data_IF_244870845203
#
_entry.id   IF_244870845203
#
_cell.length_a   1.000
_cell.length_b   1.000
_cell.length_c   1.000
_cell.angle_alpha   90.00
_cell.angle_beta   90.00
_cell.angle_gamma   90.00
#
_symmetry.space_group_name_H-M   'P 1'
#
loop_
_entity.id
_entity.type
_entity.pdbx_description
1 polymer ?
#
# COMPACT_ATOMS: atom_id res chain seq x y z
N UNK A 1 1.62 -9.22 10.61
CA UNK A 1 0.07 -8.59 10.49
C UNK A 1 0.00 -8.84 9.10
N UNK A 2 -0.66 -9.35 7.97
CA UNK A 2 -0.55 -8.97 6.47
C UNK A 2 -2.08 -8.10 5.55
N UNK A 3 -1.33 -7.06 5.41
CA UNK A 3 -1.54 -6.11 4.50
C UNK A 3 -1.77 -6.25 2.88
N UNK A 4 -3.04 -6.19 2.36
CA UNK A 4 -2.96 -6.16 0.51
C UNK A 4 -2.92 -4.76 0.58
N UNK A 5 -1.98 -4.34 -0.35
CA UNK A 5 -2.50 -3.53 -1.14
C UNK A 5 -3.10 -3.64 -2.53
N UNK A 6 -4.45 -3.11 -2.68
CA UNK A 6 -4.75 -3.82 -4.13
C UNK A 6 -6.01 -2.58 -4.22
N UNK A 7 -6.30 -2.86 -5.47
CA UNK A 7 -7.15 -1.94 -6.45
C UNK A 7 -7.80 -2.75 -7.88
N UNK A 8 -8.74 -2.48 -8.34
CA UNK A 8 -9.28 -3.24 -9.43
C UNK A 8 -8.41 -2.44 -10.88
N UNK A 9 -8.04 -1.42 -10.36
CA UNK A 9 -7.92 -0.58 -11.85
C UNK A 9 -6.43 -0.81 -11.96
N UNK A 10 -5.60 -0.84 -12.92
CA UNK A 10 -4.33 -0.47 -13.51
C UNK A 10 -3.54 1.07 -12.89
N UNK A 11 -2.44 1.11 -12.96
CA UNK A 11 -1.61 2.68 -12.63
C UNK A 11 -2.08 3.12 -11.05
N UNK A 12 -2.73 2.65 -10.26
CA UNK A 12 -3.66 3.43 -9.15
C UNK A 12 -2.16 3.74 -8.34
N UNK A 13 -1.01 3.24 -8.50
CA UNK A 13 -0.09 3.30 -7.50
C UNK A 13 0.17 2.50 -6.45
N UNK A 14 -0.21 1.19 -6.37
CA UNK A 14 -0.05 -0.02 -5.69
C UNK A 14 1.32 -0.39 -5.59
N UNK A 15 2.33 -0.63 -6.45
CA UNK A 15 3.34 -0.89 -6.13
C UNK A 15 4.36 0.24 -5.82
N UNK A 16 4.47 1.23 -5.79
CA UNK A 16 5.10 2.52 -5.25
C UNK A 16 4.64 2.91 -3.82
N UNK A 17 3.56 2.11 -3.40
CA UNK A 17 2.86 2.40 -2.21
C UNK A 17 3.21 1.11 -1.23
N UNK A 18 3.58 -0.18 -1.81
CA UNK A 18 3.61 -0.82 -1.46
C UNK A 18 5.37 -0.99 -0.62
N UNK A 19 5.69 -0.60 -1.91
CA UNK A 19 7.23 -0.30 -2.15
C UNK A 19 8.09 0.75 -0.90
N UNK A 20 7.00 2.07 -0.78
CA UNK A 20 7.39 3.29 -0.02
C UNK A 20 6.99 2.58 1.61
N UNK A 21 6.27 1.84 1.58
CA UNK A 21 5.42 1.16 3.10
C UNK A 21 6.94 0.09 3.64
N UNK A 22 7.38 -0.62 2.94
CA UNK A 22 8.44 -1.65 3.12
C UNK A 22 9.86 -1.10 3.30
N UNK A 23 10.08 -0.19 2.66
CA UNK A 23 11.51 0.68 2.90
C UNK A 23 10.93 1.59 4.13
N UNK A 24 10.13 1.70 4.51
CA UNK A 24 9.88 2.44 5.99
C UNK A 24 9.57 1.51 7.06
N UNK A 25 8.93 0.70 6.62
CA UNK A 25 8.68 -0.57 8.11
C UNK A 25 10.47 -1.02 8.69
N UNK A 26 11.21 -0.96 7.37
CA UNK A 26 12.44 -1.62 7.41
C UNK A 26 13.37 -0.33 8.29
N UNK A 27 13.36 0.66 7.63
CA UNK A 27 13.67 2.21 8.45
C UNK A 27 13.77 2.28 9.77
N UNK A 28 12.58 1.70 10.43
CA UNK A 28 12.11 1.87 11.57
C UNK A 28 12.04 0.31 12.38
N UNK A 29 13.35 0.31 11.83
CA UNK A 29 13.64 -1.57 12.64
C UNK A 29 12.72 -3.26 12.97
N UNK A 30 11.85 -2.93 11.75
CA UNK A 30 10.72 -3.74 11.68
C UNK A 30 10.76 -4.86 10.60
N UNK A 31 10.77 -5.77 11.01
CA UNK A 31 11.08 -7.09 9.93
C UNK A 31 9.58 -7.42 9.30
N UNK A 32 10.01 -7.04 7.92
CA UNK A 32 9.06 -7.05 6.67
C UNK A 32 9.36 -7.75 5.91
N UNK A 33 8.37 -8.50 4.80
CA UNK A 33 8.43 -9.16 3.78
C UNK A 33 7.30 -8.70 3.14
N UNK A 34 7.76 -8.09 1.81
CA UNK A 34 6.81 -7.83 0.55
C UNK A 34 6.79 -9.25 -0.26
N UNK A 35 5.53 -9.36 -0.99
CA UNK A 35 4.98 -9.80 -1.93
C UNK A 35 4.32 -9.52 -2.98
N UNK A 36 5.21 -9.34 -4.47
CA UNK A 36 4.95 -8.95 -5.48
C UNK A 36 4.11 -9.93 -6.63
N UNK A 37 2.61 -9.79 -6.73
CA UNK A 37 1.67 -11.14 -6.70
C UNK A 37 0.97 -10.36 -8.46
N UNK A 38 1.68 -9.18 -8.71
CA UNK A 38 1.35 -8.62 -10.26
C UNK A 38 2.53 -9.25 -11.28
N UNK A 39 2.24 -9.94 -12.06
CA UNK A 39 2.55 -10.66 -13.11
C UNK A 39 3.39 -9.42 -14.20
N UNK A 40 3.45 -8.55 -13.32
CA UNK A 40 4.33 -7.18 -14.16
C UNK A 40 5.72 -7.15 -13.41
N UNK A 41 5.62 -7.33 -12.23
CA UNK A 41 6.83 -7.44 -11.73
C UNK A 41 7.48 -6.24 -10.87
N UNK A 42 6.66 -5.27 -10.94
CA UNK A 42 7.37 -3.90 -10.74
C UNK A 42 7.90 -3.18 -9.45
N UNK A 43 7.11 -4.40 -8.31
CA UNK A 43 8.12 -4.15 -7.28
C UNK A 43 9.38 -4.94 -6.95
N UNK A 44 9.27 -6.04 -7.64
CA UNK A 44 10.23 -6.84 -7.31
C UNK A 44 11.55 -6.19 -8.13
N UNK A 45 11.19 -5.36 -9.79
CA UNK A 45 12.12 -4.40 -10.51
C UNK A 45 12.33 -3.91 -9.33
N UNK A 46 11.78 -2.83 -8.43
CA UNK A 46 12.45 -1.84 -7.42
C UNK A 46 13.38 -2.29 -6.67
N UNK A 47 12.94 -3.38 -6.49
CA UNK A 47 14.08 -4.56 -4.75
C UNK A 47 15.23 -4.22 -5.36
N UNK A 48 14.76 -5.14 -7.04
CA UNK A 48 16.41 -5.51 -7.14
C UNK A 48 17.23 -4.25 -7.75
N UNK A 49 16.64 -3.27 -8.42
CA UNK A 49 17.20 -1.59 -8.39
C UNK A 49 17.84 -1.80 -6.48
N UNK A 50 17.52 -1.57 -6.05
CA UNK A 50 17.77 -1.04 -4.27
C UNK A 50 18.60 -2.12 -3.73
N UNK A 51 18.53 -3.50 -4.03
CA UNK A 51 19.46 -4.74 -3.54
C UNK A 51 21.35 -4.57 -4.54
N UNK A 52 21.12 -3.71 -5.96
CA UNK A 52 22.18 -3.63 -6.93
C UNK A 52 23.02 -2.27 -6.36
N UNK A 53 22.20 -1.42 -5.70
CA UNK A 53 22.52 -0.18 -5.90
C UNK A 53 23.01 -0.24 -4.25
N UNK A 54 23.14 -1.41 -3.14
CA UNK A 54 23.58 -1.67 -1.96
C UNK A 54 22.87 -0.54 -1.09
N UNK A 55 21.72 0.06 -0.80
CA UNK A 55 21.14 0.51 -0.50
C UNK A 55 19.92 -0.32 0.90
N UNK A 56 20.06 0.01 2.39
CA UNK A 56 19.76 -0.34 3.43
C UNK A 56 19.07 0.34 4.01
N UNK A 57 17.82 -0.51 4.42
CA UNK A 57 18.12 -1.85 4.83
C UNK A 57 17.36 -2.18 3.76
N UNK A 58 17.78 -3.35 3.49
CA UNK A 58 17.23 -4.65 2.04
C UNK A 58 16.12 -4.84 2.30
N UNK A 59 15.57 -5.04 1.28
CA UNK A 59 13.32 -5.07 1.24
C UNK A 59 13.86 -6.91 0.85
N UNK A 60 13.03 -7.60 1.61
CA UNK A 60 12.82 -9.16 0.50
C UNK A 60 11.68 -8.72 0.12
N UNK A 61 11.57 -9.50 -1.31
CA UNK A 61 10.51 -9.35 -2.13
C UNK A 61 10.27 -10.87 -2.31
N UNK A 62 8.98 -11.36 -2.42
CA UNK A 62 8.92 -12.52 -2.44
C UNK A 62 7.29 -13.02 -3.84
N UNK A 63 7.75 -13.60 -4.53
CA UNK A 63 6.90 -13.74 -5.82
C UNK A 63 6.00 -14.83 -5.78
N UNK A 64 5.78 -16.09 -4.80
CA UNK A 64 4.69 -17.09 -4.64
C UNK A 64 4.29 -16.74 -3.35
N UNK A 65 2.90 -16.86 -3.72
CA UNK A 65 1.82 -16.95 -2.52
C UNK A 65 2.19 -17.96 -1.47
N UNK A 66 2.47 -19.15 -2.12
CA UNK A 66 2.33 -20.30 -1.23
C UNK A 66 3.32 -20.17 -0.15
N UNK A 67 4.32 -19.03 0.11
CA UNK A 67 5.93 -19.24 0.57
C UNK A 67 4.62 -17.82 1.80
N UNK A 68 3.73 -17.61 1.86
CA UNK A 68 3.25 -16.94 2.81
C UNK A 68 3.32 -16.91 3.78
N UNK A 69 3.03 -18.18 4.41
CA UNK A 69 2.82 -19.09 5.77
C UNK A 69 4.20 -19.55 6.26
N UNK A 70 5.17 -19.29 5.74
CA UNK A 70 6.53 -19.49 5.67
C UNK A 70 7.44 -17.31 6.09
N UNK A 71 6.69 -17.04 5.65
CA UNK A 71 6.92 -15.77 6.21
C UNK A 71 7.08 -15.44 7.67
N UNK A 72 8.66 -15.67 7.95
CA UNK A 72 8.93 -15.30 9.40
C UNK A 72 8.48 -14.30 10.32
N UNK A 73 8.44 -13.09 9.13
CA UNK A 73 8.41 -11.64 9.87
C UNK A 73 7.03 -11.07 10.15
N UNK A 74 6.68 -10.52 10.70
CA UNK A 74 5.22 -9.92 11.60
C UNK A 74 4.47 -8.85 10.92
N UNK A 75 5.24 -8.53 9.54
CA UNK A 75 4.70 -7.29 8.80
C UNK A 75 4.88 -8.11 7.44
N UNK A 76 3.82 -8.49 6.94
CA UNK A 76 3.61 -8.84 4.95
C UNK A 76 2.42 -7.82 4.64
N UNK A 77 3.35 -7.35 3.78
CA UNK A 77 2.81 -6.80 2.55
C UNK A 77 2.75 -6.96 1.23
N UNK A 78 1.80 -7.04 0.54
CA UNK A 78 1.12 -7.90 -0.40
C UNK A 78 0.72 -6.95 -1.90
N UNK A 79 1.75 -6.89 -2.67
CA UNK A 79 1.00 -5.60 -4.15
C UNK A 79 0.48 -7.06 -4.89
N UNK A 80 -1.04 -6.56 -5.47
CA UNK A 80 -1.93 -7.46 -6.10
C UNK A 80 -1.61 -6.97 -7.50
N UNK A 81 -1.71 -7.62 -9.08
CA UNK A 81 -1.67 -6.97 -10.05
C UNK A 81 -3.36 -7.30 -10.05
N UNK A 82 -3.60 -6.88 -11.31
CA UNK A 82 -5.10 -6.74 -12.05
C UNK A 82 -5.07 -7.98 -12.46
N UNK A 83 -4.56 -8.45 -13.38
CA UNK A 83 -3.91 -9.11 -14.53
C UNK A 83 -4.46 -11.00 -13.86
N UNK A 84 -4.22 -11.15 -12.88
CA UNK A 84 -4.15 -12.14 -12.21
C UNK A 84 -5.18 -12.24 -11.14
N UNK A 85 -6.39 -12.30 -11.42
CA UNK A 85 -8.03 -11.87 -10.65
C UNK A 85 -8.02 -13.34 -9.74
N UNK A 86 -7.26 -14.91 -9.99
CA UNK A 86 -7.59 -15.69 -8.55
C UNK A 86 -6.49 -15.63 -7.84
N UNK A 87 -5.43 -14.71 -7.87
CA UNK A 87 -4.21 -15.05 -7.21
C UNK A 87 -4.20 -13.30 -6.29
N UNK A 88 -4.86 -12.59 -6.75
CA UNK A 88 -5.54 -11.51 -5.91
C UNK A 88 -6.74 -11.99 -4.97
N UNK A 89 -7.61 -12.78 -5.39
CA UNK A 89 -8.48 -13.56 -4.93
C UNK A 89 -7.78 -13.98 -3.38
N UNK A 90 -7.17 -14.77 -3.70
CA UNK A 90 -6.31 -15.94 -2.84
C UNK A 90 -5.48 -15.12 -1.26
N UNK A 91 -4.90 -13.96 -2.32
CA UNK A 91 -4.49 -13.14 -1.50
C UNK A 91 -5.25 -12.00 -0.43
N UNK A 92 -6.87 -11.87 -0.55
CA UNK A 92 -7.59 -11.09 -0.36
C UNK A 92 -8.20 -12.15 0.34
N UNK A 93 -8.29 -13.28 0.20
CA UNK A 93 -9.04 -14.05 1.70
C UNK A 93 -8.34 -14.70 2.87
N UNK A 94 -7.02 -14.09 2.75
CA UNK A 94 -5.45 -14.37 3.97
C UNK A 94 -5.50 -12.90 4.44
N UNK A 95 -6.13 -11.73 4.03
CA UNK A 95 -5.78 -10.24 3.99
C UNK A 95 -6.46 -10.50 5.67
N UNK A 96 -5.61 -9.60 6.86
CA UNK A 96 -6.01 -8.95 7.89
C UNK A 96 -6.58 -7.24 8.08
N UNK A 97 -5.78 -6.80 6.91
CA UNK A 97 -5.93 -5.33 6.24
C UNK A 97 -6.02 -5.82 4.67
N UNK A 98 -7.03 -4.71 3.91
CA UNK A 98 -6.64 -4.09 2.43
C UNK A 98 -6.38 -2.27 2.92
N UNK A 99 -5.38 -2.20 1.82
CA UNK A 99 -4.94 -0.66 2.15
C UNK A 99 -5.57 -0.38 0.17
N UNK A 100 -6.24 0.32 -0.10
CA UNK A 100 -6.42 0.77 -1.05
C UNK A 100 -6.34 2.50 -1.80
N UNK A 101 -5.55 2.39 -2.82
CA UNK A 101 -4.75 3.79 -2.98
C UNK A 101 -5.85 4.21 -4.52
N UNK A 102 -6.67 5.17 -4.09
CA UNK A 102 -7.81 5.63 -5.28
C UNK A 102 -7.40 6.83 -5.52
N UNK A 103 -7.36 7.08 -7.08
CA UNK A 103 -7.05 7.80 -7.64
C UNK A 103 -8.07 9.33 -7.96
N UNK A 104 -7.96 10.34 -7.44
CA UNK A 104 -9.93 11.11 -7.43
C UNK A 104 -10.30 11.37 -8.99
N UNK A 105 -10.94 10.19 -9.27
CA UNK A 105 -12.24 10.21 -10.68
C UNK A 105 -12.98 9.20 -10.17
N UNK A 106 -14.16 9.51 -11.13
CA UNK A 106 -15.49 8.96 -10.91
C UNK A 106 -15.10 7.30 -11.10
N UNK A 107 -14.27 7.40 -12.27
CA UNK A 107 -14.11 5.41 -12.87
C UNK A 107 -13.39 4.65 -11.54
N UNK A 108 -12.21 5.70 -10.76
CA UNK A 108 -11.98 4.99 -9.82
C UNK A 108 -12.64 4.59 -8.38
N UNK A 109 -13.68 5.71 -8.30
CA UNK A 109 -14.66 5.32 -7.23
C UNK A 109 -15.73 3.89 -7.33
N UNK A 110 -15.82 3.75 -8.54
CA UNK A 110 -17.05 2.29 -9.18
C UNK A 110 -15.88 1.23 -9.14
N UNK A 111 -14.50 1.64 -9.53
CA UNK A 111 -13.59 0.70 -9.77
C UNK A 111 -13.56 -0.19 -8.01
N UNK A 112 -13.14 0.93 -7.23
CA UNK A 112 -13.30 0.64 -5.61
C UNK A 112 -14.24 -0.01 -5.06
N UNK A 113 -15.60 0.39 -5.70
CA UNK A 113 -17.06 -0.17 -5.00
C UNK A 113 -16.94 -1.66 -5.58
N UNK A 114 -16.61 -2.00 -6.80
CA UNK A 114 -16.38 -3.28 -6.95
C UNK A 114 -15.67 -4.19 -6.32
N UNK A 115 -14.36 -3.32 -6.50
CA UNK A 115 -13.49 -4.29 -5.85
C UNK A 115 -13.66 -4.13 -4.06
N UNK A 116 -14.47 -3.52 -3.46
CA UNK A 116 -14.98 -4.00 -2.04
C UNK A 116 -16.25 -5.04 -2.37
N UNK A 117 -16.73 -5.24 -2.85
CA UNK A 117 -17.75 -6.45 -3.18
C UNK A 117 -17.40 -7.57 -3.58
N UNK A 118 -15.54 -7.90 -4.40
CA UNK A 118 -14.85 -9.07 -4.44
C UNK A 118 -14.39 -9.12 -2.54
N UNK A 119 -13.77 -8.56 -2.14
CA UNK A 119 -13.37 -8.21 -1.20
C UNK A 119 -14.10 -9.19 0.12
N UNK A 120 -15.77 -8.69 0.08
CA UNK A 120 -17.04 -9.30 0.30
C UNK A 120 -17.11 -10.79 0.65
N UNK A 121 -17.22 -11.24 -1.18
CA UNK A 121 -17.34 -12.44 -1.72
C UNK A 121 -16.25 -13.31 -1.03
N UNK A 122 -15.12 -13.04 -1.05
CA UNK A 122 -14.18 -13.93 -0.59
C UNK A 122 -13.71 -14.24 0.28
N UNK A 123 -14.47 -13.48 1.51
CA UNK A 123 -14.31 -13.16 2.88
C UNK A 123 -15.92 -13.79 3.59
N UNK A 124 -16.84 -14.15 2.53
CA UNK A 124 -18.21 -14.59 2.98
C UNK A 124 -17.81 -15.91 4.30
N UNK A 125 -18.92 -15.54 5.34
CA UNK A 125 -18.58 -16.55 6.02
C UNK A 125 -17.35 -16.73 7.08
N UNK A 126 -16.33 -15.71 6.72
CA UNK A 126 -15.44 -15.38 7.89
C UNK A 126 -14.97 -14.23 7.96
N UNK A 127 -14.27 -14.02 9.08
CA UNK A 127 -13.26 -12.82 8.97
C UNK A 127 -13.02 -12.13 8.37
N UNK A 128 -13.95 -10.77 8.58
CA UNK A 128 -13.87 -9.97 7.25
C UNK A 128 -12.14 -8.90 7.35
N UNK A 129 -11.58 -8.60 6.71
CA UNK A 129 -10.04 -7.81 6.33
C UNK A 129 -10.66 -6.26 6.84
N UNK A 130 -9.65 -5.23 7.47
CA UNK A 130 -10.40 -3.96 7.52
C UNK A 130 -9.65 -3.67 6.62
N UNK A 131 -10.52 -2.56 5.92
CA UNK A 131 -10.46 -2.29 4.46
C UNK A 131 -10.48 -0.31 4.70
N UNK A 132 -9.09 -0.14 4.64
CA UNK A 132 -8.53 1.02 4.40
C UNK A 132 -8.36 1.98 3.29
N UNK A 133 -9.40 2.85 2.86
CA UNK A 133 -9.10 3.58 1.66
C UNK A 133 -8.17 4.79 2.14
N UNK A 134 -7.32 5.59 0.74
CA UNK A 134 -6.79 7.16 0.90
C UNK A 134 -7.20 7.47 -0.09
N UNK A 135 -7.08 8.89 -0.74
CA UNK A 135 -6.80 9.32 -2.22
C UNK A 135 -5.03 9.39 -1.95
N UNK A 136 -5.21 8.80 -3.50
CA UNK A 136 -3.69 8.94 -4.18
C UNK A 136 -3.67 9.36 -5.45
N UNK A 137 -2.59 9.74 -6.06
CA UNK A 137 -2.40 10.83 -6.88
C UNK A 137 -3.18 11.64 -7.27
N UNK A 138 -3.52 12.99 -5.51
CA UNK A 138 -4.50 13.61 -6.13
C UNK A 138 -3.58 14.79 -6.43
N UNK A 139 -4.78 15.70 -7.44
CA UNK A 139 -4.29 16.93 -7.81
C UNK A 139 -3.22 18.22 -7.01
N UNK A 140 -2.15 18.48 -7.61
CA UNK A 140 -1.36 19.62 -6.44
C UNK A 140 -1.74 20.80 -6.36
N UNK A 141 -2.89 21.11 -7.56
CA UNK A 141 -4.08 21.92 -7.41
C UNK A 141 -5.43 22.48 -6.47
N UNK A 142 -5.34 23.58 -5.80
CA UNK A 142 -6.48 23.25 -4.76
C UNK A 142 -7.83 23.40 -5.18
N UNK A 143 -7.58 24.14 -6.29
CA UNK A 143 -9.02 24.43 -7.29
C UNK A 143 -9.67 23.30 -8.26
N UNK A 144 -8.96 22.27 -8.21
CA UNK A 144 -9.57 20.76 -8.66
C UNK A 144 -10.70 20.29 -7.61
N UNK A 145 -11.64 20.02 -8.17
CA UNK A 145 -12.85 19.81 -7.45
C UNK A 145 -12.90 18.15 -7.29
N UNK A 146 -12.37 17.52 -8.18
CA UNK A 146 -12.16 15.97 -8.66
C UNK A 146 -11.66 15.20 -7.53
N UNK A 147 -10.74 16.17 -6.72
CA UNK A 147 -9.94 15.10 -5.38
C UNK A 147 -11.17 15.27 -3.80
N UNK A 148 -11.79 16.39 -3.66
CA UNK A 148 -13.02 16.81 -3.12
C UNK A 148 -14.41 15.67 -3.04
N UNK A 149 -14.26 15.62 -4.19
CA UNK A 149 -15.84 14.90 -4.75
C UNK A 149 -16.03 13.32 -4.66
N UNK A 150 -14.43 13.02 -5.43
CA UNK A 150 -14.01 11.33 -4.49
C UNK A 150 -13.80 11.42 -3.15
N UNK A 151 -13.37 11.75 -2.40
CA UNK A 151 -12.89 12.13 -1.15
C UNK A 151 -14.26 11.45 -0.32
N UNK A 152 -15.73 12.64 -0.84
CA UNK A 152 -17.08 12.65 -0.40
C UNK A 152 -17.62 11.54 -0.75
N UNK A 153 -17.13 10.95 -2.13
CA UNK A 153 -17.87 9.64 -2.12
C UNK A 153 -17.33 9.01 -1.53
N UNK A 154 -16.00 8.82 -1.03
CA UNK A 154 -15.32 7.44 -0.64
C UNK A 154 -15.62 7.56 1.05
N UNK A 155 -16.26 8.61 1.79
CA UNK A 155 -16.50 8.54 2.69
C UNK A 155 -17.93 7.90 3.55
N UNK A 156 -18.69 7.83 2.02
CA UNK A 156 -20.43 7.30 2.14
C UNK A 156 -20.37 6.09 1.55
N UNK A 157 -19.23 5.34 1.17
CA UNK A 157 -19.07 3.87 0.73
C UNK A 157 -19.11 2.95 1.34
N UNK A 158 -19.82 2.00 1.09
CA UNK A 158 -19.64 0.86 2.49
C UNK A 158 -18.95 0.29 2.71
N UNK A 159 -18.01 -0.47 3.56
CA UNK A 159 -16.92 -0.86 3.72
C UNK A 159 -15.96 -0.87 3.26
N UNK A 160 -15.20 0.19 2.77
CA UNK A 160 -14.05 0.83 3.10
C UNK A 160 -14.33 2.06 4.51
N UNK A 161 -13.43 2.09 4.99
CA UNK A 161 -13.00 3.39 5.49
C UNK A 161 -11.86 4.09 5.19
N UNK A 162 -12.13 5.64 5.15
CA UNK A 162 -11.50 6.44 4.24
C UNK A 162 -10.39 6.77 5.84
N UNK A 163 -9.86 6.74 5.53
CA UNK A 163 -8.22 7.54 6.29
C UNK A 163 -8.02 9.09 5.78
N UNK A 164 -7.56 9.93 6.64
CA UNK A 164 -7.16 11.62 6.68
C UNK A 164 -5.88 11.48 6.30
N UNK A 165 -5.45 10.55 5.05
CA UNK A 165 -4.38 11.06 3.90
C UNK A 165 -4.64 11.09 2.39
N UNK A 166 -3.51 11.75 2.08
CA UNK A 166 -3.79 12.29 0.50
C UNK A 166 -1.75 12.11 0.13
N UNK A 167 -2.04 11.32 -0.53
CA UNK A 167 -0.57 10.96 -1.74
C UNK A 167 -0.80 11.89 -3.12
N UNK A 168 -0.11 12.95 -3.27
CA UNK A 168 -0.27 13.81 -4.39
C UNK A 168 0.62 13.44 -5.28
N UNK A 169 0.14 13.42 -6.81
CA UNK A 169 0.64 13.58 -8.30
C UNK A 169 2.11 13.99 -8.14
N UNK A 170 3.31 13.78 -7.62
CA UNK A 170 4.51 14.33 -7.51
C UNK A 170 5.54 13.55 -8.53
N UNK A 171 6.46 14.83 -8.64
CA UNK A 171 7.45 13.40 -9.84
C UNK A 171 8.76 13.21 -8.78
N UNK A 172 8.49 13.18 -7.62
CA UNK A 172 9.31 12.42 -6.10
C UNK A 172 9.15 11.22 -6.23
N UNK A 173 8.11 11.03 -6.52
CA UNK A 173 7.37 8.93 -5.99
C UNK A 173 7.97 8.30 -7.32
N UNK A 174 8.05 9.14 -8.47
CA UNK A 174 8.61 8.28 -9.75
C UNK A 174 10.42 8.34 -10.11
N UNK A 175 10.61 9.38 -9.50
CA UNK A 175 12.21 9.76 -9.53
C UNK A 175 12.67 8.55 -7.92
N UNK A 176 12.56 8.60 -6.81
CA UNK A 176 12.60 7.14 -5.74
C UNK A 176 12.31 6.31 -6.16
N UNK A 177 11.34 5.90 -7.06
CA UNK A 177 10.91 4.18 -7.27
C UNK A 177 12.01 3.83 -8.27
N UNK A 178 12.65 4.48 -9.61
CA UNK A 178 13.34 4.26 -10.34
C UNK A 178 15.05 4.81 -10.23
N UNK A 179 14.95 4.92 -8.33
CA UNK A 179 16.51 4.96 -8.20
C UNK A 179 16.03 3.74 -6.87
N UNK A 180 15.59 3.03 -6.71
CA UNK A 180 15.41 1.93 -5.55
C UNK A 180 14.86 2.59 -4.20
N UNK A 181 14.82 3.67 -4.01
CA UNK A 181 14.61 4.58 -2.68
C UNK A 181 13.21 5.04 -2.51
N UNK A 182 13.00 4.88 -1.44
CA UNK A 182 11.91 5.62 -0.75
C UNK A 182 11.41 6.81 -0.83
N UNK A 183 10.38 7.33 -1.22
CA UNK A 183 10.54 9.14 -1.09
C UNK A 183 11.22 9.31 -0.45
N UNK A 184 11.03 9.39 0.84
CA UNK A 184 11.77 9.73 2.38
C UNK A 184 13.27 9.91 2.08
N UNK A 185 13.68 8.66 1.24
CA UNK A 185 14.91 8.42 1.37
C UNK A 185 15.61 9.65 0.65
N UNK A 186 15.34 9.85 -0.95
CA UNK A 186 15.63 10.52 -2.12
C UNK A 186 15.54 12.16 -1.74
N UNK A 187 14.51 12.50 -0.68
CA UNK A 187 13.89 13.66 -0.28
C UNK A 187 13.32 13.81 0.72
N UNK A 188 13.86 13.91 2.12
CA UNK A 188 13.91 13.50 3.58
C UNK A 188 12.36 15.00 3.91
N UNK A 189 13.07 16.34 3.80
CA UNK A 189 12.14 17.11 3.71
C UNK A 189 11.41 17.74 2.73
N UNK A 190 11.02 16.51 2.23
CA UNK A 190 9.53 17.00 1.04
C UNK A 190 8.49 16.81 1.61
N UNK A 191 7.29 17.25 0.93
CA UNK A 191 5.86 16.87 1.16
C UNK A 191 5.93 15.87 0.63
N UNK A 192 6.12 14.80 -0.35
CA UNK A 192 6.40 13.71 -0.21
C UNK A 192 6.37 12.80 0.61
N UNK A 193 7.58 12.95 1.07
CA UNK A 193 7.93 12.36 2.01
C UNK A 193 7.25 12.33 3.86
N UNK A 194 7.25 13.54 3.80
CA UNK A 194 5.72 13.83 4.99
C UNK A 194 4.35 12.98 4.10
N UNK A 195 3.64 12.94 3.19
CA UNK A 195 2.76 12.18 2.88
C UNK A 195 3.07 10.57 3.10
N UNK A 196 3.95 10.22 2.71
CA UNK A 196 4.19 9.11 2.98
C UNK A 196 4.53 8.12 4.81
N UNK A 197 5.02 9.25 4.91
CA UNK A 197 5.19 9.32 6.98
C UNK A 197 4.15 9.52 7.55
N UNK A 198 2.85 10.09 7.36
CA UNK A 198 1.51 10.13 7.28
C UNK A 198 1.17 8.48 7.39
N UNK A 199 1.40 8.14 6.34
CA UNK A 199 0.31 7.22 5.43
C UNK A 199 0.46 6.10 6.65
N UNK A 200 1.86 5.78 6.53
CA UNK A 200 2.48 4.74 7.45
C UNK A 200 2.42 4.89 8.80
N UNK A 201 2.70 6.05 9.74
CA UNK A 201 1.86 6.32 10.88
C UNK A 201 0.91 6.11 11.09
N UNK A 202 -0.02 6.03 10.57
CA UNK A 202 -1.46 5.95 10.61
C UNK A 202 -1.66 4.24 10.12
N UNK A 203 -1.46 3.70 9.43
CA UNK A 203 -1.37 2.29 8.97
C UNK A 203 -0.73 1.54 10.39
N UNK A 204 0.57 1.75 10.76
CA UNK A 204 1.15 0.80 11.48
C UNK A 204 1.73 1.40 12.67
N UNK A 205 0.43 2.49 13.27
CA UNK A 205 0.82 3.32 14.55
C UNK A 205 0.97 2.00 15.56
N UNK A 206 -0.04 0.91 15.61
CA UNK A 206 -0.36 -0.01 17.08
C UNK A 206 0.93 -0.69 17.17
N UNK A 207 2.09 -0.83 16.28
CA UNK A 207 3.56 -1.64 16.26
C UNK A 207 4.62 -0.36 16.97
N UNK A 208 4.20 0.39 17.01
CA UNK A 208 4.49 1.33 18.13
C UNK A 208 4.60 1.57 19.60
N UNK A 209 2.97 1.64 19.75
CA UNK A 209 2.52 1.61 21.34
C UNK A 209 3.60 0.64 22.03
N UNK A 210 3.57 -0.64 21.65
CA UNK A 210 3.38 -2.10 21.96
C UNK A 210 5.20 -1.77 22.52
N UNK A 211 6.02 -1.23 22.28
CA UNK A 211 7.64 -1.23 22.56
C UNK A 211 8.03 -0.37 23.79
N UNK A 212 6.82 0.56 23.88
CA UNK A 212 6.55 1.32 25.07
C UNK A 212 6.54 1.08 26.66
N UNK A 213 5.98 -0.21 26.74
CA UNK A 213 5.39 -0.96 27.73
C UNK A 213 6.18 -1.91 28.57
N UNK A 214 6.98 -2.07 27.96
CA UNK A 214 7.99 -3.18 28.09
C UNK A 214 9.76 -2.31 28.65
N UNK A 215 9.52 -1.42 29.39
CA UNK A 215 10.96 -0.07 29.82
C UNK A 215 9.74 0.21 31.36
N UNK A 216 9.30 -0.52 32.34
CA UNK A 216 9.39 -0.22 33.75
C UNK A 216 9.79 -1.48 34.36
#
# INVERSE_FOLDING_TARGET
MITVIGNLKGGTGKSTVTFNLAVWLASNDRKVTAFDLDPQGTLSDVAEIRTEEEYLPEIEVLTDLSKLKSAKNKEILVDVGTADFETMKKALSKAHRVVVPVPPSQADIWSTQRFIKIINEVNEGKKRPEVLGFINRADIHIHVRETGEAEEALLHLPGIKLIDVRLYQRTAYRRSFSEGLGVFELEPKSKAAGEVNRLASILFSSLFILDGDETE
#
